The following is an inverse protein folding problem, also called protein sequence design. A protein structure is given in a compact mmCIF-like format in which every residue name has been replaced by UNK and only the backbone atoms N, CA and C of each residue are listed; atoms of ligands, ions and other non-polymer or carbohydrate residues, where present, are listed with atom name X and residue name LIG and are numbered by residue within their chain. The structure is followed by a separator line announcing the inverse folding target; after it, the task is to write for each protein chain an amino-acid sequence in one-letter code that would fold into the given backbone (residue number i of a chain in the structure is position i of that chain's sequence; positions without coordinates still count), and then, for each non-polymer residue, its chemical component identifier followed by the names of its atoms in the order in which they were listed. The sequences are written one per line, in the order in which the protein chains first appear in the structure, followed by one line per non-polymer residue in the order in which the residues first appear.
data_IF_499276850660
#
_entry.id   IF_499276850660
#
_cell.length_a   1.000
_cell.length_b   1.000
_cell.length_c   1.000
_cell.angle_alpha   90.00
_cell.angle_beta   90.00
_cell.angle_gamma   90.00
#
_symmetry.space_group_name_H-M   'P 1'
#
loop_
_entity.id
_entity.type
_entity.pdbx_description
1 polymer ?
#
# COMPACT_ATOMS: atom_id res chain seq x y z
N UNK A 1 -33.20 -25.50 -21.17
CA UNK A 1 -34.30 -24.37 -21.07
C UNK A 1 -33.23 -23.50 -19.69
N UNK A 2 -32.59 -22.65 -20.11
CA UNK A 2 -32.63 -21.66 -19.38
C UNK A 2 -32.77 -21.58 -17.94
N UNK A 3 -31.47 -20.99 -17.58
CA UNK A 3 -30.92 -19.64 -17.60
C UNK A 3 -32.05 -19.09 -16.39
N UNK A 4 -30.88 -18.74 -15.05
CA UNK A 4 -31.45 -17.62 -14.66
C UNK A 4 -30.79 -17.70 -13.40
N UNK A 5 -29.67 -17.27 -12.73
CA UNK A 5 -29.01 -17.15 -11.42
C UNK A 5 -28.57 -15.86 -11.47
N UNK A 6 -29.25 -14.86 -10.95
CA UNK A 6 -29.16 -13.80 -10.77
C UNK A 6 -28.54 -13.24 -9.63
N UNK A 7 -27.10 -13.51 -9.45
CA UNK A 7 -26.26 -12.34 -8.50
C UNK A 7 -25.84 -11.21 -8.83
N UNK A 8 -27.04 -10.32 -8.14
CA UNK A 8 -26.57 -8.84 -8.33
C UNK A 8 -25.70 -8.78 -7.44
N UNK A 9 -24.65 -8.15 -7.89
CA UNK A 9 -23.53 -7.61 -7.24
C UNK A 9 -23.69 -6.20 -7.50
N UNK A 10 -23.98 -5.56 -6.62
CA UNK A 10 -24.01 -4.01 -6.02
C UNK A 10 -24.34 -4.15 -4.57
N UNK A 11 -23.83 -3.09 -3.54
CA UNK A 11 -23.65 -1.74 -3.28
C UNK A 11 -22.18 -1.75 -2.04
N UNK A 12 -21.34 -0.42 -2.17
CA UNK A 12 -21.62 0.58 -1.89
C UNK A 12 -21.98 1.04 -0.57
N UNK A 13 -21.02 0.36 0.54
CA UNK A 13 -21.39 0.72 1.60
C UNK A 13 -20.12 1.69 1.99
N UNK A 14 -20.73 2.86 1.88
CA UNK A 14 -20.08 4.54 2.40
C UNK A 14 -20.33 4.01 4.04
N UNK A 15 -19.23 4.07 4.98
CA UNK A 15 -19.59 4.64 6.13
C UNK A 15 -17.93 4.70 6.86
N UNK A 16 -17.29 6.00 6.85
CA UNK A 16 -16.76 6.59 7.80
C UNK A 16 -17.15 8.43 8.14
N UNK A 17 -18.31 8.85 8.68
CA UNK A 17 -17.89 10.14 8.09
C UNK A 17 -17.23 10.63 9.59
N UNK A 18 -16.33 11.28 8.66
CA UNK A 18 -15.23 12.60 10.18
C UNK A 18 -14.93 13.53 9.65
N UNK A 19 -16.01 15.01 9.20
CA UNK A 19 -15.75 15.98 8.31
C UNK A 19 -14.50 16.77 9.62
N UNK A 20 -13.10 16.82 9.32
CA UNK A 20 -12.23 18.30 9.15
C UNK A 20 -11.61 18.39 8.50
N UNK A 21 -11.68 19.45 7.20
CA UNK A 21 -10.98 19.57 6.12
C UNK A 21 -9.71 20.13 6.53
N UNK A 22 -8.89 18.98 6.01
CA UNK A 22 -7.14 19.46 6.09
C UNK A 22 -7.01 20.42 4.82
N UNK A 23 -7.35 21.54 4.83
CA UNK A 23 -6.68 22.37 4.04
C UNK A 23 -5.59 22.61 3.55
N UNK A 24 -5.71 21.72 2.41
CA UNK A 24 -4.70 20.97 1.58
C UNK A 24 -5.16 20.39 0.50
N UNK A 25 -6.03 20.73 -0.12
CA UNK A 25 -7.00 20.68 -1.44
C UNK A 25 -6.54 21.05 -2.59
N UNK A 26 -5.58 20.38 -3.27
CA UNK A 26 -6.66 20.05 -4.66
C UNK A 26 -5.49 19.12 -5.83
N UNK A 27 -4.38 18.68 -4.98
CA UNK A 27 -3.75 17.27 -5.54
C UNK A 27 -3.84 15.71 -5.36
N UNK A 28 -5.47 15.50 -5.84
CA UNK A 28 -5.62 14.17 -6.06
C UNK A 28 -5.05 13.42 -7.03
N UNK A 29 -4.04 12.75 -6.57
CA UNK A 29 -3.50 11.37 -7.36
C UNK A 29 -4.11 10.35 -7.56
N UNK A 30 -4.58 9.82 -8.49
CA UNK A 30 -4.73 8.29 -8.80
C UNK A 30 -3.71 7.31 -8.61
N UNK A 31 -3.76 6.50 -8.04
CA UNK A 31 -2.81 5.61 -7.59
C UNK A 31 -2.85 4.48 -7.91
N UNK A 32 -2.27 3.30 -9.03
CA UNK A 32 -2.22 2.10 -8.74
C UNK A 32 -1.49 1.06 -8.03
N UNK A 33 -1.81 0.26 -7.43
CA UNK A 33 -0.98 -0.53 -6.14
C UNK A 33 -1.42 -1.75 -7.33
N UNK A 34 -0.08 -2.53 -7.35
CA UNK A 34 -0.20 -4.22 -8.00
C UNK A 34 -0.61 -4.97 -6.70
N UNK A 35 -1.52 -5.97 -7.76
CA UNK A 35 -1.88 -7.27 -7.02
C UNK A 35 -1.36 -8.42 -7.95
N UNK A 36 -0.55 -9.12 -6.33
CA UNK A 36 -0.18 -10.51 -6.79
C UNK A 36 -1.02 -11.53 -6.23
N UNK A 37 -1.25 -12.76 -7.29
CA UNK A 37 -2.10 -14.08 -6.60
C UNK A 37 -1.33 -14.55 -5.71
N UNK A 38 -0.27 -14.04 -4.86
CA UNK A 38 -0.17 -14.88 -3.99
C UNK A 38 0.52 -13.79 -2.66
N UNK A 39 1.70 -13.34 -3.02
CA UNK A 39 2.09 -12.47 -1.85
C UNK A 39 1.50 -11.06 -1.48
N UNK A 40 0.98 -10.56 -2.54
CA UNK A 40 0.21 -9.24 -2.41
C UNK A 40 -1.13 -9.26 -3.05
N UNK A 41 -2.18 -10.10 -2.33
CA UNK A 41 -3.72 -10.00 -2.24
C UNK A 41 -3.97 -9.07 -1.50
N UNK A 42 -3.64 -8.57 -0.26
CA UNK A 42 -4.13 -7.54 0.92
C UNK A 42 -4.44 -6.13 0.25
N UNK A 43 -5.23 -5.30 1.01
CA UNK A 43 -5.78 -3.65 0.72
C UNK A 43 -4.53 -3.76 1.20
N UNK A 44 -4.06 -2.62 0.96
CA UNK A 44 -3.08 -1.67 1.43
C UNK A 44 -4.06 -0.27 2.58
N UNK A 45 -3.28 -0.08 3.87
CA UNK A 45 -3.88 0.74 4.74
C UNK A 45 -2.73 1.98 4.47
N UNK A 46 -3.33 2.98 5.04
CA UNK A 46 -2.67 4.15 5.26
C UNK A 46 -3.01 5.09 5.73
N UNK A 47 -2.28 5.84 7.08
CA UNK A 47 -3.18 6.65 7.91
C UNK A 47 -2.31 8.06 7.80
N UNK A 48 -3.03 8.72 7.59
CA UNK A 48 -2.61 10.57 7.28
C UNK A 48 -3.35 11.14 8.51
N UNK A 49 -2.73 12.13 8.98
CA UNK A 49 -3.30 12.91 10.34
C UNK A 49 -4.49 12.69 10.88
N UNK A 50 -4.66 10.98 11.78
CA UNK A 50 -5.69 10.63 12.16
C UNK A 50 -6.70 9.43 11.29
N UNK A 51 -6.90 10.15 9.87
CA UNK A 51 -7.20 9.69 8.90
C UNK A 51 -6.73 8.47 7.91
N UNK A 52 -7.87 7.27 8.46
CA UNK A 52 -7.30 6.05 7.40
C UNK A 52 -7.87 5.83 6.41
N UNK A 53 -6.97 5.64 5.06
CA UNK A 53 -7.09 5.16 4.01
C UNK A 53 -7.05 3.69 3.38
N UNK A 54 -8.27 3.37 2.66
CA UNK A 54 -7.75 1.58 2.40
C UNK A 54 -7.71 1.90 0.75
N UNK A 55 -6.55 1.54 0.31
CA UNK A 55 -6.65 1.27 -1.09
C UNK A 55 -6.74 -0.27 -1.54
N UNK A 56 -7.38 -0.74 -1.99
CA UNK A 56 -7.51 -1.83 -3.09
C UNK A 56 -6.17 -1.82 -4.21
N UNK A 57 -6.01 -2.92 -3.72
CA UNK A 57 -4.82 -3.63 -4.83
C UNK A 57 -5.58 -3.98 -6.11
N UNK A 58 -4.98 -3.46 -7.55
CA UNK A 58 -5.10 -3.56 -8.67
C UNK A 58 -6.16 -3.03 -9.43
N UNK A 59 -6.61 -1.80 -8.23
CA UNK A 59 -7.54 -0.76 -8.83
C UNK A 59 -7.38 0.60 -8.78
N UNK A 60 -7.49 1.19 -9.57
CA UNK A 60 -7.16 2.72 -9.55
C UNK A 60 -7.83 3.71 -8.54
N UNK A 61 -7.51 3.78 -7.86
CA UNK A 61 -7.74 4.84 -6.84
C UNK A 61 -7.61 5.64 -6.39
N UNK A 62 -8.41 7.19 -6.38
CA UNK A 62 -8.45 8.44 -6.49
C UNK A 62 -7.72 8.44 -4.61
N UNK A 63 -6.50 8.87 -4.52
CA UNK A 63 -5.89 9.55 -3.04
C UNK A 63 -5.43 10.65 -2.78
N UNK A 64 -5.79 11.62 -2.18
CA UNK A 64 -4.72 12.41 -1.99
C UNK A 64 -3.09 12.05 -1.91
N UNK A 65 -2.46 13.43 -2.45
CA UNK A 65 -0.65 13.42 -2.79
C UNK A 65 -0.05 12.87 -1.57
N UNK A 66 -0.66 13.52 -0.65
CA UNK A 66 0.24 13.29 1.08
C UNK A 66 0.13 11.15 1.18
N UNK A 67 -0.89 11.03 0.94
CA UNK A 67 -0.94 9.46 0.92
C UNK A 67 -0.19 8.59 0.24
N UNK A 68 0.00 9.30 -1.33
CA UNK A 68 1.03 8.71 -2.23
C UNK A 68 2.17 9.16 -1.52
N UNK A 69 2.70 9.95 -1.19
CA UNK A 69 4.51 10.21 -0.75
C UNK A 69 4.30 9.20 0.59
N UNK A 70 3.42 9.08 0.87
CA UNK A 70 3.65 7.83 2.77
C UNK A 70 3.91 6.08 1.62
N UNK A 71 3.50 6.17 0.42
CA UNK A 71 3.53 5.30 0.04
C UNK A 71 4.93 4.43 -0.44
N UNK A 72 5.24 5.68 -1.41
CA UNK A 72 6.65 5.77 -1.86
C UNK A 72 7.65 5.70 -0.96
N UNK A 73 7.54 6.68 0.43
CA UNK A 73 8.91 6.70 1.20
C UNK A 73 8.45 5.11 1.86
N UNK A 74 7.47 4.75 1.95
CA UNK A 74 7.44 3.25 2.55
C UNK A 74 8.33 2.52 1.70
N UNK A 75 8.10 2.41 0.57
CA UNK A 75 8.77 1.18 -0.14
C UNK A 75 10.18 1.75 -0.15
N UNK A 76 10.47 2.97 -0.24
CA UNK A 76 12.26 3.30 -0.71
C UNK A 76 12.75 2.70 0.87
N UNK A 77 11.91 3.22 1.99
CA UNK A 77 12.62 2.27 3.45
C UNK A 77 12.69 1.01 2.91
N UNK A 78 11.79 0.06 2.84
CA UNK A 78 11.74 -1.07 2.60
C UNK A 78 13.04 -1.85 1.79
N UNK A 79 13.33 -0.69 0.82
CA UNK A 79 14.54 -0.91 -0.58
C UNK A 79 15.95 -0.83 0.61
N UNK A 80 15.79 0.25 1.26
CA UNK A 80 17.09 0.75 1.64
C UNK A 80 17.12 0.09 2.98
N UNK A 81 16.81 -0.91 3.47
CA UNK A 81 16.53 -1.91 4.38
C UNK A 81 17.26 -3.35 4.11
N UNK A 82 16.70 -3.57 3.24
CA UNK A 82 16.93 -4.71 1.77
C UNK A 82 18.37 -4.60 1.80
N UNK A 83 18.64 -3.38 1.34
CA UNK A 83 19.82 -3.27 0.65
C UNK A 83 21.48 -3.10 2.00
N UNK A 84 21.01 -2.77 2.92
CA UNK A 84 21.57 -2.75 4.44
C UNK A 84 21.99 -4.10 5.33
N UNK A 85 20.68 -4.59 5.19
CA UNK A 85 20.81 -5.98 5.67
C UNK A 85 21.54 -6.84 4.99
N UNK A 86 21.43 -7.08 3.29
CA UNK A 86 22.41 -7.66 2.45
C UNK A 86 24.20 -7.56 2.89
N UNK A 87 24.02 -6.25 2.41
CA UNK A 87 25.47 -5.56 3.20
C UNK A 87 25.75 -5.86 4.61
N UNK A 88 25.15 -5.79 5.59
CA UNK A 88 25.52 -6.41 6.64
C UNK A 88 25.68 -8.11 6.81
N UNK A 89 24.85 -8.98 6.37
CA UNK A 89 25.03 -10.48 6.16
C UNK A 89 26.29 -10.89 5.59
N UNK A 90 26.75 -9.68 4.62
CA UNK A 90 27.72 -10.07 3.97
C UNK A 90 29.07 -10.14 4.39
N UNK A 91 29.33 -8.64 4.80
CA UNK A 91 30.59 -8.35 6.06
C UNK A 91 30.61 -9.28 7.37
N UNK A 92 29.10 -9.66 8.16
CA UNK A 92 29.13 -10.75 9.26
C UNK A 92 30.18 -12.31 8.39
N UNK A 93 29.71 -12.80 7.26
CA UNK A 93 29.96 -14.00 6.78
C UNK A 93 31.56 -13.75 6.48
N UNK A 94 32.20 -12.41 5.87
CA UNK A 94 33.22 -12.18 5.61
C UNK A 94 34.25 -12.37 6.74
N UNK A 95 33.55 -11.87 7.80
CA UNK A 95 34.43 -11.38 9.42
C UNK A 95 34.06 -13.40 9.79
N UNK A 96 33.59 -14.18 9.57
CA UNK A 96 33.26 -15.46 10.54
C UNK A 96 34.04 -16.06 9.77
N UNK A 97 34.52 -16.01 8.18
CA UNK A 97 35.52 -17.08 7.76
C UNK A 97 37.22 -16.28 7.70
N UNK A 98 36.72 -14.90 8.35
CA UNK A 98 38.55 -14.99 8.63
C UNK A 98 39.01 -14.86 9.82
N UNK A 99 37.79 -15.67 10.92
CA UNK A 99 38.17 -16.07 12.07
C UNK A 99 37.91 -17.71 12.46
N UNK A 100 37.80 -17.97 11.49
CA UNK A 100 37.74 -19.75 11.66
C UNK A 100 39.23 -20.41 10.89
#
# INVERSE_FOLDING_TARGET
MAAKKETATVEASESVENTESCTGATDMVEIEIFKDSDRYKDDVVAALNGKVYVIKRGVRVKVPRAVKEILDHSREQDQQTALMTEEMESDFQQKAEKYK
#
